data_IF_892205794308
#
_entry.id   IF_892205794308
#
_cell.length_a   1.000
_cell.length_b   1.000
_cell.length_c   1.000
_cell.angle_alpha   90.00
_cell.angle_beta   90.00
_cell.angle_gamma   90.00
#
_symmetry.space_group_name_H-M   'P 1'
#
loop_
_entity.id
_entity.type
_entity.pdbx_description
1 polymer ?
#
# COMPACT_ATOMS: atom_id res chain seq x y z
N UNK A 1 33.61 18.55 -4.69
CA UNK A 1 32.91 18.90 -5.67
C UNK A 1 31.55 19.09 -5.71
N UNK A 2 30.87 20.38 -6.31
CA UNK A 2 29.46 20.69 -6.24
C UNK A 2 29.00 19.63 -7.41
N UNK A 3 28.42 18.91 -7.15
CA UNK A 3 27.49 18.22 -8.77
C UNK A 3 26.25 19.35 -8.47
N UNK A 4 26.93 20.28 -9.65
CA UNK A 4 25.25 20.88 -10.57
C UNK A 4 24.58 19.75 -10.99
N UNK A 5 23.37 19.23 -10.76
CA UNK A 5 22.42 18.92 -11.27
C UNK A 5 21.82 20.09 -12.84
N UNK A 6 22.18 20.20 -13.52
CA UNK A 6 21.57 20.95 -14.74
C UNK A 6 20.52 19.70 -15.07
N UNK A 7 19.17 20.27 -14.71
CA UNK A 7 18.11 20.10 -15.23
C UNK A 7 17.84 20.42 -16.79
N UNK A 8 17.72 19.31 -17.34
CA UNK A 8 17.70 19.45 -19.32
C UNK A 8 15.56 20.03 -19.34
N UNK A 9 15.70 20.67 -19.87
CA UNK A 9 14.43 21.28 -20.34
C UNK A 9 13.39 20.12 -20.59
N UNK A 10 13.74 19.10 -21.07
CA UNK A 10 12.93 18.29 -20.77
C UNK A 10 12.28 17.81 -19.84
N UNK A 11 13.10 17.56 -18.46
CA UNK A 11 12.46 17.13 -17.34
C UNK A 11 11.44 17.67 -17.11
N UNK A 12 11.62 19.42 -17.01
CA UNK A 12 10.62 20.57 -16.18
C UNK A 12 9.24 19.81 -17.35
N UNK A 13 9.22 19.36 -19.10
CA UNK A 13 8.35 19.58 -19.22
C UNK A 13 7.60 17.69 -19.16
N UNK A 14 8.59 16.98 -18.88
CA UNK A 14 7.86 15.40 -17.94
C UNK A 14 7.37 15.75 -16.66
N UNK A 15 7.99 16.61 -15.92
CA UNK A 15 7.73 16.63 -14.93
C UNK A 15 6.04 17.76 -14.95
N UNK A 16 6.35 18.55 -15.86
CA UNK A 16 4.55 19.30 -15.93
C UNK A 16 3.70 18.94 -16.68
N UNK A 17 4.18 17.83 -17.38
CA UNK A 17 3.56 16.65 -18.12
C UNK A 17 2.42 15.70 -16.59
N UNK A 18 3.17 15.28 -16.10
CA UNK A 18 3.24 14.19 -14.57
C UNK A 18 1.86 15.11 -14.05
N UNK A 19 2.42 16.44 -13.37
CA UNK A 19 1.41 17.11 -12.98
C UNK A 19 0.26 17.16 -13.45
N UNK A 20 0.12 17.89 -15.00
CA UNK A 20 -1.15 17.69 -15.84
C UNK A 20 -1.88 16.76 -15.97
N UNK A 21 -1.51 15.47 -15.82
CA UNK A 21 -2.37 14.17 -15.43
C UNK A 21 -2.97 14.36 -14.40
N UNK A 22 -2.26 13.86 -13.29
CA UNK A 22 -2.95 14.20 -12.02
C UNK A 22 -3.69 15.06 -12.00
N UNK A 23 -3.46 16.53 -12.27
CA UNK A 23 -4.42 17.38 -12.18
C UNK A 23 -5.55 16.54 -13.32
N UNK A 24 -5.85 16.42 -14.18
CA UNK A 24 -6.44 15.83 -14.96
C UNK A 24 -7.35 14.90 -14.24
N UNK A 25 -7.06 13.70 -13.97
CA UNK A 25 -7.50 12.78 -13.02
C UNK A 25 -8.45 12.80 -12.52
N UNK A 26 -7.66 14.30 -11.51
CA UNK A 26 -8.53 14.45 -10.38
C UNK A 26 -9.55 14.90 -10.88
N UNK A 27 -10.06 16.14 -11.51
CA UNK A 27 -11.08 16.91 -12.32
C UNK A 27 -11.77 16.00 -12.93
N UNK A 28 -11.51 14.90 -13.23
CA UNK A 28 -12.09 13.62 -13.80
C UNK A 28 -12.98 12.38 -13.01
N UNK A 29 -12.06 12.62 -12.37
CA UNK A 29 -12.96 11.87 -10.63
C UNK A 29 -14.12 12.70 -10.22
N UNK A 30 -13.76 14.14 -10.11
CA UNK A 30 -14.81 15.06 -9.30
C UNK A 30 -16.33 15.13 -10.24
N UNK A 31 -15.99 14.92 -11.65
CA UNK A 31 -16.58 15.07 -12.61
C UNK A 31 -17.86 14.15 -12.69
N UNK A 32 -16.97 12.53 -12.30
CA UNK A 32 -17.78 11.56 -12.19
C UNK A 32 -18.56 11.08 -10.94
N UNK A 33 -18.03 12.09 -9.84
CA UNK A 33 -18.91 11.81 -8.24
C UNK A 33 -20.06 12.80 -8.44
N UNK A 34 -19.72 13.78 -9.47
CA UNK A 34 -20.98 15.16 -9.46
C UNK A 34 -22.24 14.39 -10.34
N UNK A 35 -21.67 13.44 -11.60
CA UNK A 35 -22.44 12.46 -12.25
C UNK A 35 -23.48 11.74 -11.42
N UNK A 36 -22.63 10.68 -10.59
CA UNK A 36 -23.21 9.91 -9.78
C UNK A 36 -24.02 10.59 -9.16
N UNK A 37 -23.63 12.09 -7.85
CA UNK A 37 -24.25 12.16 -7.35
C UNK A 37 -26.20 12.52 -7.39
N UNK A 38 -25.98 13.36 -8.85
CA UNK A 38 -26.95 14.06 -9.48
C UNK A 38 -28.05 13.25 -10.33
N UNK A 39 -27.54 11.86 -10.41
CA UNK A 39 -27.74 10.22 -10.93
C UNK A 39 -28.73 9.90 -10.09
N UNK A 40 -27.86 10.01 -8.74
CA UNK A 40 -29.01 8.88 -7.65
C UNK A 40 -29.90 10.18 -6.87
N UNK A 41 -29.29 11.47 -6.86
CA UNK A 41 -30.72 12.03 -6.67
C UNK A 41 -32.34 12.30 -7.20
N UNK A 42 -31.96 12.30 -8.24
CA UNK A 42 -32.93 12.12 -9.91
C UNK A 42 -33.93 10.85 -9.31
N UNK A 43 -32.87 9.73 -9.28
CA UNK A 43 -33.84 8.59 -8.80
C UNK A 43 -34.64 8.39 -7.55
N UNK A 44 -34.04 9.06 -6.54
CA UNK A 44 -34.64 9.36 -5.29
C UNK A 44 -35.21 9.97 -5.59
N UNK A 45 -35.75 11.18 -6.01
CA UNK A 45 -37.04 11.81 -6.07
C UNK A 45 -37.83 11.18 -7.18
N UNK A 46 -37.23 10.92 -7.81
CA UNK A 46 -38.37 9.43 -8.94
C UNK A 46 -39.05 8.61 -8.08
N UNK A 47 -38.52 7.92 -6.79
CA UNK A 47 -38.94 7.30 -6.27
C UNK A 47 -39.91 7.24 -4.99
N UNK A 48 -39.86 8.86 -4.58
CA UNK A 48 -40.28 9.47 -3.47
C UNK A 48 -41.58 9.90 -4.11
N UNK A 49 -41.62 10.49 -5.68
CA UNK A 49 -42.90 10.66 -6.18
C UNK A 49 -43.98 9.37 -6.46
N UNK A 50 -43.01 8.25 -7.07
CA UNK A 50 -43.59 7.52 -7.11
C UNK A 50 -44.35 6.85 -5.67
N UNK A 51 -43.81 6.87 -5.28
CA UNK A 51 -44.49 6.40 -3.31
C UNK A 51 -45.86 7.12 -3.29
N UNK A 52 -45.74 8.33 -3.56
CA UNK A 52 -46.77 9.43 -3.03
C UNK A 52 -47.83 9.23 -4.04
N UNK A 53 -47.82 9.15 -5.21
CA UNK A 53 -49.08 8.62 -6.39
C UNK A 53 -49.51 7.19 -5.55
N UNK A 54 -49.13 6.08 -5.18
CA UNK A 54 -49.28 5.21 -4.51
C UNK A 54 -49.96 4.94 -3.01
N UNK A 55 -49.89 5.81 -2.59
CA UNK A 55 -50.82 6.54 -1.53
C UNK A 55 -51.54 7.46 -2.10
N UNK A 56 -51.82 8.08 -2.66
CA UNK A 56 -53.22 8.62 -2.78
C UNK A 56 -54.30 7.69 -3.59
N UNK A 57 -54.07 6.22 -3.69
CA UNK A 57 -54.89 5.39 -4.66
C UNK A 57 -55.08 4.19 -3.84
N UNK A 58 -55.14 4.39 -2.56
CA UNK A 58 -55.26 3.18 -1.35
C UNK A 58 -56.15 3.37 -0.10
N UNK A 59 -56.62 4.55 0.17
CA UNK A 59 -57.41 5.01 1.01
C UNK A 59 -59.03 4.57 0.41
N UNK A 60 -59.31 3.26 0.41
CA UNK A 60 -60.81 2.73 0.57
C UNK A 60 -61.07 1.92 1.38
N UNK A 61 -61.48 1.09 2.33
CA UNK A 61 -62.50 0.02 2.66
C UNK A 61 -61.56 -1.02 3.67
N UNK A 62 -61.97 -0.58 5.15
CA UNK A 62 -62.36 -1.52 6.25
C UNK A 62 -61.57 -2.96 6.60
N UNK A 63 -62.18 -2.36 8.41
CA UNK A 63 -61.44 -3.54 9.56
C UNK A 63 -61.92 -4.79 9.33
N UNK A 64 -61.08 -5.91 9.67
CA UNK A 64 -61.31 -6.62 10.89
C UNK A 64 -60.17 -7.99 11.69
N UNK A 65 -59.41 -7.56 12.50
CA UNK A 65 -59.14 -8.95 14.19
C UNK A 65 -58.89 -9.97 13.55
N UNK A 66 -57.77 -10.35 14.53
CA UNK A 66 -57.75 -11.86 15.16
C UNK A 66 -56.36 -11.99 15.22
N UNK A 67 -55.77 -11.51 16.64
CA UNK A 67 -55.66 -12.92 17.31
C UNK A 67 -54.55 -13.78 17.45
N UNK A 68 -53.48 -14.16 18.00
CA UNK A 68 -52.53 -14.99 19.25
C UNK A 68 -51.66 -16.24 18.69
N UNK A 69 -50.83 -16.24 19.10
CA UNK A 69 -50.03 -17.44 20.06
C UNK A 69 -48.66 -17.91 18.94
N UNK A 70 -48.05 -18.92 19.23
CA UNK A 70 -46.76 -19.06 20.89
C UNK A 70 -46.42 -20.12 20.62
N UNK A 71 -45.09 -19.41 20.84
CA UNK A 71 -43.92 -20.32 20.97
C UNK A 71 -43.12 -21.76 20.17
N UNK A 72 -42.08 -22.00 19.59
CA UNK A 72 -41.31 -23.28 20.67
C UNK A 72 -40.09 -24.08 19.82
N UNK A 73 -39.22 -24.38 20.40
CA UNK A 73 -37.84 -25.47 20.14
C UNK A 73 -37.20 -25.40 19.05
N UNK A 74 -35.85 -25.66 18.80
CA UNK A 74 -34.87 -26.03 19.70
C UNK A 74 -34.16 -27.48 18.59
N UNK A 75 -32.75 -27.84 18.70
CA UNK A 75 -31.90 -29.37 18.82
C UNK A 75 -31.01 -29.71 17.64
N UNK A 76 -30.18 -29.66 18.07
CA UNK A 76 -28.54 -30.43 17.62
C UNK A 76 -28.46 -31.31 16.65
N UNK A 77 -27.40 -31.34 16.31
CA UNK A 77 -26.55 -32.88 16.47
C UNK A 77 -24.97 -32.31 15.46
N UNK A 78 -23.72 -32.40 15.96
CA UNK A 78 -22.66 -33.30 16.02
C UNK A 78 -22.48 -34.53 14.78
N UNK A 79 -21.15 -34.50 14.13
CA UNK A 79 -20.25 -35.23 14.34
C UNK A 79 -18.65 -35.53 13.75
N UNK A 80 -17.55 -35.69 13.87
CA UNK A 80 -16.45 -36.28 14.02
C UNK A 80 -15.97 -37.30 12.78
N UNK A 81 -15.11 -37.55 11.81
CA UNK A 81 -13.91 -37.98 11.51
C UNK A 81 -12.54 -37.79 10.45
N UNK A 82 -11.28 -37.43 10.63
CA UNK A 82 -10.13 -38.41 11.14
C UNK A 82 -9.75 -38.98 10.14
N UNK A 83 -8.16 -38.81 10.11
CA UNK A 83 -7.32 -39.88 9.29
C UNK A 83 -7.44 -39.99 8.07
N UNK A 84 -6.21 -39.93 6.91
CA UNK A 84 -4.92 -40.52 6.79
C UNK A 84 -3.90 -39.67 5.97
N UNK A 85 -2.33 -40.23 6.62
CA UNK A 85 -1.14 -39.84 6.48
C UNK A 85 -0.15 -40.81 4.98
N UNK A 86 0.63 -40.15 4.43
CA UNK A 86 1.69 -40.79 4.00
C UNK A 86 2.37 -39.93 2.80
N UNK A 87 3.78 -39.37 2.60
CA UNK A 87 4.90 -39.97 2.53
C UNK A 87 5.79 -40.51 1.34
N UNK A 88 6.89 -39.84 0.41
CA UNK A 88 7.70 -40.44 0.16
C UNK A 88 8.89 -39.25 -0.74
N UNK A 89 9.54 -38.40 -1.24
CA UNK A 89 10.81 -38.47 -1.50
C UNK A 89 11.09 -39.25 -3.05
N UNK A 90 12.47 -39.14 -4.24
CA UNK A 90 12.94 -38.22 -4.12
C UNK A 90 13.86 -38.04 -5.23
N UNK A 91 14.44 -37.17 -5.56
CA UNK A 91 15.80 -36.85 -6.73
C UNK A 91 15.74 -37.60 -8.71
N UNK A 92 16.17 -36.80 -8.90
CA UNK A 92 17.29 -36.69 -9.75
C UNK A 92 17.39 -36.48 -11.46
N UNK A 93 18.49 -35.31 -11.47
CA UNK A 93 19.56 -35.12 -12.42
C UNK A 93 19.61 -35.06 -13.75
N UNK A 94 19.76 -34.41 -14.78
CA UNK A 94 20.72 -33.69 -15.82
C UNK A 94 20.21 -34.01 -17.67
N UNK A 95 20.21 -33.19 -18.50
CA UNK A 95 21.50 -33.60 -18.98
C UNK A 95 22.17 -31.77 -20.07
N UNK A 96 23.22 -31.56 -20.59
CA UNK A 96 23.57 -30.19 -20.94
C UNK A 96 23.25 -30.60 -22.87
N UNK A 97 22.79 -29.84 -23.35
CA UNK A 97 23.39 -29.44 -25.04
C UNK A 97 22.93 -27.98 -25.30
N UNK A 98 24.23 -27.66 -26.11
CA UNK A 98 24.64 -26.02 -26.40
C UNK A 98 23.83 -26.11 -27.91
N UNK A 99 23.04 -25.14 -28.50
CA UNK A 99 23.39 -24.41 -29.66
C UNK A 99 22.38 -23.64 -29.36
N UNK A 100 22.96 -22.46 -30.54
CA UNK A 100 22.53 -21.64 -30.89
C UNK A 100 21.71 -20.24 -30.69
N UNK A 101 22.03 -19.07 -30.72
CA UNK A 101 21.33 -17.58 -31.01
C UNK A 101 20.66 -17.33 -31.70
N UNK A 102 19.36 -17.70 -31.11
CA UNK A 102 18.14 -17.38 -32.21
C UNK A 102 17.41 -16.17 -30.85
N UNK A 103 17.57 -14.66 -30.92
CA UNK A 103 16.66 -14.04 -30.22
C UNK A 103 14.83 -14.92 -30.47
N UNK A 104 14.52 -14.66 -29.31
CA UNK A 104 12.75 -14.72 -29.25
C UNK A 104 11.80 -14.04 -29.95
N UNK A 105 10.84 -14.76 -30.78
CA UNK A 105 9.46 -13.66 -31.12
C UNK A 105 9.33 -13.57 -29.94
N UNK A 106 8.51 -12.06 -29.72
CA UNK A 106 7.88 -10.86 -28.67
C UNK A 106 6.72 -11.84 -28.65
N UNK A 107 6.46 -12.67 -28.29
CA UNK A 107 5.00 -13.48 -28.21
C UNK A 107 4.28 -12.69 -26.66
N UNK A 108 3.48 -11.73 -27.01
CA UNK A 108 2.50 -11.23 -26.09
C UNK A 108 1.37 -12.54 -26.01
N UNK A 109 2.17 -12.73 -24.49
CA UNK A 109 1.32 -13.83 -23.81
C UNK A 109 0.53 -13.71 -22.63
N UNK A 110 -0.36 -13.34 -22.71
CA UNK A 110 -0.91 -12.88 -21.60
C UNK A 110 -2.13 -14.43 -20.54
N UNK A 111 -0.80 -14.94 -19.72
CA UNK A 111 -0.65 -15.59 -19.04
C UNK A 111 -0.57 -14.91 -17.36
N UNK A 112 -1.59 -15.64 -16.76
CA UNK A 112 -1.70 -15.14 -15.37
C UNK A 112 -0.14 -14.89 -14.36
N UNK A 113 -0.43 -13.71 -14.17
CA UNK A 113 1.02 -12.81 -13.86
C UNK A 113 2.20 -13.74 -13.01
N UNK A 114 3.41 -14.23 -13.89
CA UNK A 114 4.00 -14.83 -13.54
C UNK A 114 5.17 -13.46 -12.83
N UNK A 115 5.64 -13.39 -12.04
CA UNK A 115 6.29 -12.06 -11.15
C UNK A 115 7.37 -12.12 -11.98
N UNK A 116 7.31 -10.73 -12.70
CA UNK A 116 8.74 -10.99 -13.68
C UNK A 116 9.84 -10.41 -12.47
N UNK A 117 10.63 -10.91 -12.48
CA UNK A 117 11.42 -10.48 -11.33
C UNK A 117 12.23 -9.35 -12.19
N UNK A 118 12.65 -8.46 -11.24
CA UNK A 118 12.94 -7.05 -11.59
C UNK A 118 14.73 -6.83 -12.26
N UNK A 119 14.97 -6.32 -13.37
CA UNK A 119 16.00 -5.93 -13.52
C UNK A 119 17.28 -6.23 -13.06
N UNK A 120 18.33 -6.41 -12.65
CA UNK A 120 19.43 -6.01 -12.38
C UNK A 120 20.01 -4.67 -12.37
N UNK A 121 20.11 -4.85 -10.78
CA UNK A 121 20.90 -3.08 -10.90
C UNK A 121 21.95 -2.51 -11.85
N UNK A 122 21.71 -1.53 -12.69
CA UNK A 122 22.62 -0.98 -13.35
C UNK A 122 23.49 0.29 -12.70
N UNK A 123 24.91 0.31 -12.67
CA UNK A 123 25.33 1.21 -12.35
C UNK A 123 25.41 2.73 -12.49
N UNK A 124 25.24 3.49 -12.01
CA UNK A 124 24.94 4.83 -12.50
C UNK A 124 23.68 5.01 -12.73
N UNK A 125 22.49 4.72 -12.57
CA UNK A 125 21.17 4.25 -12.56
C UNK A 125 20.55 4.44 -11.22
N UNK A 126 19.29 5.31 -11.01
CA UNK A 126 18.90 5.36 -10.30
C UNK A 126 17.59 4.32 -10.09
N UNK A 127 17.25 3.45 -9.03
CA UNK A 127 16.39 2.68 -8.82
C UNK A 127 15.16 2.69 -7.93
N UNK A 128 14.02 2.97 -8.30
CA UNK A 128 12.78 3.05 -6.95
C UNK A 128 12.28 2.10 -6.66
N UNK A 129 11.86 1.47 -5.50
CA UNK A 129 11.20 0.27 -4.96
C UNK A 129 10.38 0.75 -4.51
N UNK A 130 9.08 0.83 -4.38
CA UNK A 130 7.63 0.89 -3.10
C UNK A 130 8.01 -0.43 -2.52
N UNK A 131 7.74 -0.93 -1.20
CA UNK A 131 7.84 -1.66 -0.64
C UNK A 131 6.60 -1.52 0.32
N UNK A 132 5.82 -0.89 0.13
CA UNK A 132 4.41 -0.46 0.41
C UNK A 132 4.10 1.13 0.12
N UNK A 133 2.33 1.24 0.34
CA UNK A 133 1.59 2.58 -0.32
C UNK A 133 1.32 2.26 -1.45
N UNK A 134 1.60 1.34 -2.56
CA UNK A 134 1.32 1.64 -3.69
C UNK A 134 0.32 0.60 -4.19
N UNK A 135 -1.03 0.75 -4.23
CA UNK A 135 -1.93 0.39 -4.66
C UNK A 135 -2.98 -0.27 -3.64
N UNK A 136 -2.44 0.38 -2.74
CA UNK A 136 -2.94 0.00 -1.04
C UNK A 136 -2.81 1.73 -0.48
N UNK A 137 -3.89 1.96 0.50
CA UNK A 137 -3.49 3.30 1.66
C UNK A 137 -3.52 2.60 2.55
N UNK A 138 -2.10 2.71 3.05
CA UNK A 138 -1.21 2.42 4.64
C UNK A 138 0.14 2.00 4.18
N UNK A 139 0.86 1.95 5.23
CA UNK A 139 2.38 1.09 5.07
C UNK A 139 3.58 1.75 3.83
N UNK A 140 2.87 2.82 4.04
CA UNK A 140 4.35 3.69 2.86
C UNK A 140 5.75 3.63 2.99
N UNK A 141 5.75 3.06 2.60
CA UNK A 141 7.60 2.94 2.38
C UNK A 141 8.13 2.73 0.65
N UNK A 142 9.41 4.07 0.70
CA UNK A 142 10.01 3.41 -1.11
C UNK A 142 11.34 3.20 -0.27
N UNK A 143 12.18 2.60 -1.32
CA UNK A 143 13.46 2.53 -1.35
C UNK A 143 14.24 3.33 -2.91
N UNK A 144 15.06 4.32 -2.49
CA UNK A 144 16.10 4.88 -3.55
C UNK A 144 17.14 4.31 -3.84
N UNK A 145 17.48 3.44 -4.25
CA UNK A 145 18.85 2.80 -4.60
C UNK A 145 19.60 3.50 -5.59
N UNK A 146 20.99 3.93 -5.08
CA UNK A 146 21.77 4.95 -6.25
C UNK A 146 23.17 4.12 -5.42
N UNK A 147 23.77 3.72 -6.68
CA UNK A 147 25.35 3.18 -6.39
C UNK A 147 25.56 2.46 -5.54
N UNK A 148 24.49 1.43 -5.26
CA UNK A 148 24.74 0.83 -3.81
C UNK A 148 24.41 1.28 -2.83
N UNK A 149 24.17 2.56 -2.34
CA UNK A 149 23.18 3.67 -1.47
C UNK A 149 21.98 3.28 -1.91
N UNK A 150 21.24 3.00 -0.38
CA UNK A 150 20.01 3.13 -0.40
C UNK A 150 19.69 4.18 1.04
N UNK A 151 18.60 5.24 0.49
CA UNK A 151 17.79 5.86 0.70
C UNK A 151 16.31 5.42 0.97
N UNK A 152 15.38 5.60 2.33
CA UNK A 152 14.18 4.91 2.63
C UNK A 152 13.31 6.38 2.68
N UNK A 153 12.33 6.29 2.41
CA UNK A 153 11.42 6.93 2.32
C UNK A 153 10.33 6.48 3.14
N UNK A 154 9.86 7.11 4.42
CA UNK A 154 8.62 6.94 5.27
C UNK A 154 9.00 5.32 5.29
N UNK A 155 8.30 4.81 6.60
CA UNK A 155 8.05 3.33 7.42
C UNK A 155 6.75 3.40 7.60
N UNK A 156 5.34 2.94 6.69
CA UNK A 156 4.19 3.32 7.67
C UNK A 156 3.89 1.44 8.06
N UNK A 157 2.68 1.59 8.15
CA UNK A 157 1.92 0.69 8.70
C UNK A 157 0.52 0.64 8.02
N UNK A 158 -0.08 -0.04 8.03
CA UNK A 158 -1.63 0.01 7.44
C UNK A 158 -2.25 -1.35 8.57
N UNK A 159 -3.55 -0.76 9.04
CA UNK A 159 -4.86 -1.57 9.92
C UNK A 159 -5.29 -2.21 9.22
N UNK A 160 -5.29 -3.24 10.20
CA UNK A 160 -5.75 -4.42 9.19
C UNK A 160 -7.82 -4.03 9.41
N UNK A 161 -8.33 -5.47 8.37
CA UNK A 161 -9.72 -4.86 7.86
C UNK A 161 -10.20 -5.94 9.19
N UNK A 162 -11.86 -5.94 9.26
CA UNK A 162 -12.75 -6.91 10.58
C UNK A 162 -12.37 -8.14 10.24
N UNK A 163 -12.06 -8.60 8.73
CA UNK A 163 -12.22 -9.79 8.28
C UNK A 163 -10.65 -10.47 9.36
N UNK A 164 -9.90 -10.06 9.03
CA UNK A 164 -8.03 -10.11 9.64
C UNK A 164 -7.99 -10.26 11.44
N UNK A 165 -8.60 -10.79 12.24
CA UNK A 165 -9.05 -11.00 13.36
C UNK A 165 -7.66 -11.13 14.36
N UNK A 166 -6.91 -10.89 15.06
CA UNK A 166 -5.62 -10.87 16.01
C UNK A 166 -4.36 -10.32 14.89
N UNK A 167 -4.62 -9.54 14.12
CA UNK A 167 -3.54 -8.57 13.61
C UNK A 167 -3.98 -7.39 14.31
N UNK A 168 -2.67 -6.86 14.66
CA UNK A 168 -2.49 -5.20 15.53
C UNK A 168 -2.64 -4.60 14.04
N UNK A 169 -1.31 -4.74 13.70
CA UNK A 169 -0.69 -3.77 12.27
C UNK A 169 0.01 -4.50 11.15
N UNK A 170 -0.23 -3.90 9.65
CA UNK A 170 0.58 -4.89 9.12
C UNK A 170 1.80 -3.40 8.41
N UNK A 171 3.20 -4.21 8.57
CA UNK A 171 4.32 -3.56 8.06
C UNK A 171 4.56 -3.85 6.48
N UNK A 172 5.37 -3.06 6.05
CA UNK A 172 6.35 -3.29 5.02
C UNK A 172 6.92 -4.15 4.66
N UNK A 173 7.22 -4.75 3.93
CA UNK A 173 8.29 -6.29 3.35
C UNK A 173 9.68 -5.33 3.72
N UNK A 174 10.29 -5.65 4.60
CA UNK A 174 11.76 -5.24 4.68
C UNK A 174 12.35 -6.75 4.12
N UNK A 175 12.22 -7.54 3.46
CA UNK A 175 12.98 -8.34 3.05
C UNK A 175 13.86 -8.08 1.64
N UNK A 176 13.46 -7.05 1.01
CA UNK A 176 13.94 -6.39 0.11
C UNK A 176 15.60 -5.84 0.34
N UNK A 177 15.70 -5.12 2.08
CA UNK A 177 16.70 -4.49 2.17
C UNK A 177 16.87 -4.92 3.26
N UNK A 178 16.72 -5.92 4.09
CA UNK A 178 17.13 -6.89 5.08
C UNK A 178 18.70 -7.43 5.07
N UNK A 179 19.42 -8.08 4.19
CA UNK A 179 20.64 -8.31 3.89
C UNK A 179 21.24 -6.92 3.25
N UNK A 180 20.54 -5.87 3.36
CA UNK A 180 21.67 -4.66 2.74
C UNK A 180 21.09 -3.36 3.62
N UNK A 181 20.79 -3.64 4.89
CA UNK A 181 20.64 -2.73 6.14
C UNK A 181 21.78 -1.75 6.14
N UNK A 182 22.77 -2.48 5.91
CA UNK A 182 24.32 -1.59 5.90
C UNK A 182 23.95 -0.48 4.89
N UNK A 183 23.97 -0.46 3.92
CA UNK A 183 23.68 0.35 2.60
C UNK A 183 22.83 1.20 2.72
N UNK A 184 21.86 1.59 3.99
CA UNK A 184 20.76 2.17 4.56
C UNK A 184 21.60 3.49 4.85
N UNK A 185 21.57 4.38 4.34
CA UNK A 185 22.09 6.01 4.27
C UNK A 185 21.56 6.73 5.46
N UNK A 186 19.92 6.81 5.36
CA UNK A 186 19.35 7.53 6.41
C UNK A 186 17.71 7.00 6.12
N UNK A 187 16.81 6.99 7.12
CA UNK A 187 15.59 7.05 6.68
C UNK A 187 14.67 8.48 6.61
N UNK A 188 14.21 9.17 5.77
CA UNK A 188 13.64 10.67 5.37
C UNK A 188 11.74 10.13 5.75
N UNK A 189 11.51 10.90 6.81
CA UNK A 189 9.91 11.47 7.03
C UNK A 189 9.41 12.26 6.63
N UNK A 190 8.44 12.15 5.67
CA UNK A 190 7.72 13.08 5.05
C UNK A 190 6.65 13.51 6.37
N UNK A 191 6.15 13.10 6.76
CA UNK A 191 4.73 13.24 7.80
C UNK A 191 4.57 12.76 8.97
N UNK A 192 4.17 12.81 9.95
CA UNK A 192 3.73 11.85 11.11
C UNK A 192 2.42 11.16 11.01
N UNK A 193 1.73 10.71 10.46
CA UNK A 193 1.26 9.91 10.06
C UNK A 193 1.02 8.65 10.36
N UNK A 194 0.20 7.76 10.73
CA UNK A 194 0.99 6.42 11.10
C UNK A 194 1.22 5.57 9.89
N UNK A 195 0.47 6.04 8.70
CA UNK A 195 1.15 5.20 7.41
C UNK A 195 2.17 5.28 7.00
N UNK A 196 2.76 6.42 7.68
CA UNK A 196 3.90 6.92 7.31
C UNK A 196 5.28 6.52 8.05
N UNK A 197 4.33 6.73 9.85
CA UNK A 197 5.88 6.50 10.89
C UNK A 197 5.85 5.36 11.69
N UNK A 198 4.69 4.74 11.27
CA UNK A 198 4.29 3.54 12.09
C UNK A 198 5.41 2.54 12.62
N UNK A 199 5.64 2.27 11.44
CA UNK A 199 6.55 1.37 11.17
C UNK A 199 8.26 1.34 11.58
N UNK A 200 8.44 2.57 11.65
CA UNK A 200 9.79 3.14 11.90
C UNK A 200 10.53 2.21 13.20
N UNK A 201 10.22 1.91 14.72
CA UNK A 201 10.63 1.45 15.76
C UNK A 201 10.90 -0.26 15.11
N UNK A 202 10.08 -1.12 14.23
CA UNK A 202 10.49 -2.08 13.93
C UNK A 202 11.44 -2.40 12.79
N UNK A 203 11.48 -1.70 11.92
CA UNK A 203 13.00 -1.31 11.24
C UNK A 203 14.08 -1.01 12.20
N UNK A 204 13.87 -0.29 13.44
CA UNK A 204 14.76 0.34 14.23
C UNK A 204 15.34 -0.81 15.02
N UNK A 205 14.67 -1.71 15.47
CA UNK A 205 14.96 -3.14 16.22
C UNK A 205 15.85 -3.64 14.72
N UNK A 206 15.73 -3.95 13.84
CA UNK A 206 16.57 -4.50 12.57
C UNK A 206 18.09 -3.80 12.87
N UNK A 207 18.36 -2.29 12.80
CA UNK A 207 19.25 -1.85 12.46
C UNK A 207 18.99 -0.49 13.17
N UNK A 208 19.69 -0.12 14.51
CA UNK A 208 19.34 1.25 15.49
C UNK A 208 19.73 2.26 15.15
N UNK A 209 20.86 2.58 14.57
CA UNK A 209 22.00 3.43 13.78
C UNK A 209 21.53 4.19 12.83
N UNK A 210 20.33 3.90 12.45
CA UNK A 210 19.44 4.52 11.17
C UNK A 210 19.26 6.13 11.55
N UNK A 211 19.73 7.34 11.08
CA UNK A 211 19.75 8.38 10.82
C UNK A 211 18.16 8.74 10.40
N UNK A 212 17.50 8.99 10.90
CA UNK A 212 16.10 9.53 11.01
C UNK A 212 15.69 10.98 10.33
N UNK A 213 15.38 11.21 9.05
CA UNK A 213 15.54 12.74 8.81
C UNK A 213 13.99 13.43 8.68
N UNK A 214 13.58 14.37 9.28
CA UNK A 214 12.20 14.57 8.91
C UNK A 214 12.14 16.32 9.56
N UNK A 215 10.63 16.73 9.93
CA UNK A 215 10.53 17.65 10.47
C UNK A 215 10.18 17.75 11.90
N UNK A 216 10.53 19.12 12.71
CA UNK A 216 10.32 19.22 13.94
C UNK A 216 9.33 18.30 14.54
N UNK A 217 7.99 18.32 14.18
CA UNK A 217 6.98 17.54 14.84
C UNK A 217 6.54 16.05 14.49
N UNK A 218 7.00 15.78 13.14
CA UNK A 218 7.37 14.25 12.58
C UNK A 218 8.39 13.56 13.26
N UNK A 219 9.28 13.83 13.79
CA UNK A 219 10.65 14.12 14.79
C UNK A 219 10.11 13.39 16.53
N UNK A 220 8.92 14.23 16.41
CA UNK A 220 8.60 14.24 17.88
C UNK A 220 7.67 12.86 18.16
N UNK A 221 6.78 12.58 17.20
CA UNK A 221 6.16 11.89 16.99
C UNK A 221 7.01 10.51 17.18
N UNK A 222 7.75 10.25 15.98
CA UNK A 222 8.61 9.14 16.06
C UNK A 222 9.31 8.72 17.75
N UNK A 223 9.81 10.16 17.79
CA UNK A 223 10.87 9.66 19.29
C UNK A 223 10.12 9.31 20.24
N UNK A 224 8.53 9.65 20.52
CA UNK A 224 8.06 9.14 21.32
C UNK A 224 7.40 7.29 21.15
N UNK A 225 6.80 7.52 20.14
CA UNK A 225 7.02 6.40 19.60
C UNK A 225 8.10 5.03 19.58
N UNK A 226 9.51 5.62 19.40
CA UNK A 226 10.47 4.65 19.28
C UNK A 226 10.60 4.64 21.45
N UNK A 227 9.91 5.45 22.12
CA UNK A 227 10.43 5.18 23.73
C UNK A 227 9.73 4.19 23.91
N UNK A 228 8.52 3.94 23.68
CA UNK A 228 7.62 3.33 23.83
C UNK A 228 7.89 1.67 23.59
N UNK A 229 8.79 1.52 22.65
CA UNK A 229 9.65 0.64 22.46
C UNK A 229 10.89 0.31 22.66
N UNK A 230 11.44 1.36 23.70
CA UNK A 230 12.52 1.34 24.07
C UNK A 230 13.87 1.54 22.94
N UNK A 231 13.78 2.32 22.33
CA UNK A 231 14.38 2.90 20.97
C UNK A 231 14.96 3.55 21.67
N UNK A 232 16.14 4.63 21.10
CA UNK A 232 16.80 5.89 21.40
C UNK A 232 17.27 6.22 20.01
N UNK A 233 16.84 6.93 19.09
CA UNK A 233 16.39 6.82 17.67
C UNK A 233 17.73 8.64 17.51
N UNK A 234 18.66 7.91 15.92
CA UNK A 234 19.80 9.05 15.57
C UNK A 234 17.81 10.25 15.18
N UNK A 235 18.19 11.36 15.16
CA UNK A 235 17.20 12.06 14.90
C UNK A 235 18.02 13.59 14.37
N UNK A 236 18.14 13.86 12.70
CA UNK A 236 17.91 14.99 12.29
C UNK A 236 16.96 15.59 11.77
N UNK A 237 16.83 16.95 12.60
CA UNK A 237 15.71 17.88 12.07
C UNK A 237 15.96 18.87 10.90
N UNK A 238 15.30 18.51 10.20
CA UNK A 238 15.49 19.87 8.63
C UNK A 238 13.96 20.31 8.97
N UNK A 239 13.97 21.74 8.08
CA UNK A 239 13.23 22.91 8.04
C UNK A 239 12.38 22.79 6.41
N UNK A 240 11.71 23.63 5.96
CA UNK A 240 10.97 23.52 4.52
C UNK A 240 11.74 23.96 3.88
N UNK A 241 12.63 23.57 2.58
CA UNK A 241 13.29 24.14 1.69
C UNK A 241 14.74 23.25 2.05
N UNK A 242 15.15 22.81 3.15
CA UNK A 242 16.69 22.26 3.63
C UNK A 242 17.02 22.06 2.67
N UNK A 243 18.29 21.48 2.34
CA UNK A 243 19.02 21.39 1.46
C UNK A 243 20.15 20.33 2.09
N UNK A 244 20.21 18.74 2.02
CA UNK A 244 21.12 18.25 3.19
C UNK A 244 21.62 16.94 1.48
N UNK A 245 22.99 16.87 1.76
CA UNK A 245 23.08 15.94 1.38
C UNK A 245 23.48 14.11 2.33
N UNK A 246 22.97 13.26 1.59
CA UNK A 246 22.63 12.28 1.86
C UNK A 246 23.23 10.88 0.94
N UNK A 247 24.15 10.12 1.40
CA UNK A 247 25.29 9.11 0.79
C UNK A 247 25.78 9.93 -0.47
N UNK A 248 26.28 9.33 -1.26
CA UNK A 248 27.58 9.51 -2.77
C UNK A 248 27.39 11.14 -3.65
#
# INVERSE_FOLDING_TARGET
MNMKIEYDERTEEILAEVVRDALQSDADNMRSLNNQESSASSKQIRQSVKKVNKKMSSDTSTKSVSTKDVKSAKTKSTKKAKFNKETKTENAKSSTRRTGNVLPPVVNDQREGALIAPPKYRKGSMRIVPLGGLGEIGRNMNVIEYNGHILLIDCGVLFPEEEQPGVDLILPDFHYIQDRLDKVEALVLTHGHEDHIGGVPYLLKMRPDIPLIGSKLTLAFVEAKCKEHHIDPELIRVEGRDKMKVGP
#
